data_IF_191637076458
#
_entry.id   IF_191637076458
#
_cell.length_a   1.000
_cell.length_b   1.000
_cell.length_c   1.000
_cell.angle_alpha   90.00
_cell.angle_beta   90.00
_cell.angle_gamma   90.00
#
_symmetry.space_group_name_H-M   'P 1'
#
loop_
_entity.id
_entity.type
_entity.pdbx_description
1 polymer ?
#
# COMPACT_ATOMS: atom_id res chain seq x y z
N UNK A 1 -19.47 -2.03 -0.35
CA UNK A 1 -19.56 -2.59 0.97
C UNK A 1 -21.11 -2.26 1.33
N UNK A 2 -21.23 -3.12 2.55
CA UNK A 2 -22.77 -2.78 3.04
C UNK A 2 -22.79 -1.22 3.95
N UNK A 3 -21.23 -1.21 4.03
CA UNK A 3 -21.58 0.38 5.02
C UNK A 3 -22.18 0.09 6.57
N UNK A 4 -22.13 -0.83 7.01
CA UNK A 4 -22.74 -1.31 8.12
C UNK A 4 -21.53 -1.81 8.85
N UNK A 5 -21.83 -1.34 10.46
CA UNK A 5 -20.80 -1.90 10.85
C UNK A 5 -20.82 -2.97 11.97
N UNK A 6 -19.36 -4.49 11.65
CA UNK A 6 -19.46 -5.50 12.01
C UNK A 6 -19.74 -5.91 13.61
N UNK A 7 -20.93 -6.77 13.43
CA UNK A 7 -21.24 -7.09 14.81
C UNK A 7 -20.41 -7.83 15.61
N UNK A 8 -20.28 -8.68 14.65
CA UNK A 8 -18.77 -9.92 15.32
C UNK A 8 -17.61 -8.99 16.18
N UNK A 9 -17.08 -8.09 15.56
CA UNK A 9 -16.38 -7.14 15.99
C UNK A 9 -16.98 -6.18 17.44
N UNK A 10 -17.87 -5.56 17.03
CA UNK A 10 -18.46 -4.63 17.06
C UNK A 10 -19.71 -4.67 18.31
N UNK A 11 -20.35 -5.51 18.89
CA UNK A 11 -21.72 -6.02 19.13
C UNK A 11 -22.71 -5.14 19.21
N UNK A 12 -22.54 -3.95 20.38
CA UNK A 12 -23.24 -2.85 20.26
C UNK A 12 -22.90 -1.71 18.94
N UNK A 13 -22.54 -2.27 18.28
CA UNK A 13 -22.04 -1.12 17.18
C UNK A 13 -21.43 0.43 17.30
N UNK A 14 -21.96 1.16 16.67
CA UNK A 14 -21.44 2.35 16.70
C UNK A 14 -21.09 2.74 17.96
N UNK A 15 -21.52 2.34 19.44
CA UNK A 15 -20.94 2.58 20.35
C UNK A 15 -19.74 2.03 20.64
N UNK A 16 -19.58 0.83 20.37
CA UNK A 16 -18.15 0.33 20.82
C UNK A 16 -17.09 0.30 19.86
N UNK A 17 -17.49 1.08 18.05
CA UNK A 17 -16.43 1.69 17.59
C UNK A 17 -15.94 2.80 18.38
N UNK A 18 -17.06 3.73 18.79
CA UNK A 18 -16.87 5.10 19.25
C UNK A 18 -15.45 4.60 20.59
N UNK A 19 -16.06 3.76 21.31
CA UNK A 19 -15.11 3.33 22.27
C UNK A 19 -13.52 3.22 21.83
N UNK A 20 -13.41 2.41 20.87
CA UNK A 20 -12.16 1.77 20.35
C UNK A 20 -11.73 3.27 19.91
N UNK A 21 -12.07 3.84 19.07
CA UNK A 21 -11.69 4.93 18.75
C UNK A 21 -10.86 5.93 19.62
N UNK A 22 -11.87 6.18 20.70
CA UNK A 22 -11.50 6.82 21.61
C UNK A 22 -9.71 6.29 22.70
N UNK A 23 -9.81 5.18 22.72
CA UNK A 23 -8.14 4.51 23.14
C UNK A 23 -7.51 4.61 21.96
N UNK A 24 -7.41 4.81 21.12
CA UNK A 24 -6.41 5.13 20.09
C UNK A 24 -6.24 7.03 20.08
N UNK A 25 -7.18 7.57 20.07
CA UNK A 25 -6.52 9.30 20.40
C UNK A 25 -6.34 8.94 21.72
N UNK A 26 -6.70 8.51 22.73
CA UNK A 26 -6.05 8.76 24.54
C UNK A 26 -4.64 7.96 24.34
N UNK A 27 -3.95 7.43 22.97
CA UNK A 27 -2.71 6.99 23.26
C UNK A 27 -2.00 7.49 22.04
N UNK A 28 -2.40 9.10 21.70
CA UNK A 28 -1.85 9.87 20.59
C UNK A 28 -1.96 9.48 19.18
N UNK A 29 -2.36 8.92 19.04
CA UNK A 29 -2.72 8.29 17.00
C UNK A 29 -3.63 8.60 16.82
N UNK A 30 -3.99 9.43 15.50
CA UNK A 30 -4.91 9.87 14.74
C UNK A 30 -5.96 8.62 14.07
N UNK A 31 -6.76 8.28 14.61
CA UNK A 31 -7.38 7.45 13.69
C UNK A 31 -7.80 7.82 12.16
N UNK A 32 -7.80 6.90 11.61
CA UNK A 32 -8.74 7.00 10.07
C UNK A 32 -9.42 5.60 9.46
N UNK A 33 -10.37 6.13 8.65
CA UNK A 33 -11.09 5.00 7.90
C UNK A 33 -11.09 4.64 6.09
N UNK A 34 -10.78 3.79 5.51
CA UNK A 34 -10.58 3.58 4.68
C UNK A 34 -12.26 3.24 3.79
N UNK A 35 -12.64 3.30 2.80
CA UNK A 35 -13.60 2.71 1.95
C UNK A 35 -13.65 2.90 0.65
N UNK A 36 -14.58 2.12 -0.32
CA UNK A 36 -14.86 1.55 -1.36
C UNK A 36 -16.22 2.86 -1.58
N UNK A 37 -15.98 4.07 -1.88
CA UNK A 37 -17.20 5.01 -1.59
C UNK A 37 -17.85 5.19 -2.84
N UNK A 38 -17.74 5.12 -3.61
CA UNK A 38 -18.65 4.73 -5.56
C UNK A 38 -19.47 2.93 -5.34
N UNK A 39 -18.73 2.06 -4.53
CA UNK A 39 -19.29 0.69 -4.46
C UNK A 39 -20.49 0.17 -3.88
N UNK A 40 -21.43 -0.74 -3.92
CA UNK A 40 -22.02 -1.24 -3.44
C UNK A 40 -22.03 -2.62 -2.95
N UNK A 41 -21.91 -3.22 -2.19
CA UNK A 41 -22.08 -4.96 -2.13
C UNK A 41 -22.75 -5.79 -2.72
N UNK A 42 -22.27 -6.61 -3.37
CA UNK A 42 -23.44 -7.43 -3.38
C UNK A 42 -24.20 -8.33 -3.08
N UNK A 43 -24.07 -8.46 -1.51
CA UNK A 43 -24.91 -8.66 -0.68
C UNK A 43 -25.80 -7.89 -0.08
N UNK A 44 -25.28 -6.73 -0.48
CA UNK A 44 -26.21 -5.54 0.10
C UNK A 44 -28.01 -5.54 -0.19
N UNK A 45 -28.80 -4.68 0.61
CA UNK A 45 -29.93 -4.48 0.07
C UNK A 45 -30.61 -3.79 -1.38
N UNK A 46 -29.16 -2.54 -1.39
CA UNK A 46 -29.35 -2.73 -2.93
C UNK A 46 -29.24 -3.68 -4.34
N UNK A 47 -28.60 -4.63 -3.94
CA UNK A 47 -28.21 -6.03 -5.21
C UNK A 47 -29.09 -7.11 -4.77
N UNK A 48 -29.52 -7.20 -3.24
CA UNK A 48 -30.45 -8.50 -3.16
C UNK A 48 -31.46 -8.35 -2.11
N UNK A 49 -33.04 -8.67 -2.82
CA UNK A 49 -33.78 -9.80 -3.37
C UNK A 49 -33.50 -8.92 -5.05
N UNK A 50 -33.48 -7.55 -5.22
CA UNK A 50 -34.19 -6.94 -6.03
C UNK A 50 -32.88 -5.94 -6.64
N UNK A 51 -31.95 -5.73 -7.34
CA UNK A 51 -30.94 -5.21 -7.86
C UNK A 51 -31.46 -3.39 -8.14
N UNK A 52 -31.08 -2.40 -7.59
CA UNK A 52 -31.26 -0.89 -7.79
C UNK A 52 -31.23 -0.56 -9.25
N UNK A 53 -32.58 0.20 -9.69
CA UNK A 53 -32.41 0.90 -10.82
C UNK A 53 -30.58 1.81 -10.89
N UNK A 54 -30.14 2.18 -9.93
CA UNK A 54 -28.88 3.05 -9.82
C UNK A 54 -27.81 2.40 -9.83
N UNK A 55 -27.80 1.23 -10.15
CA UNK A 55 -26.08 0.69 -10.32
C UNK A 55 -26.11 0.54 -11.18
N UNK A 56 -24.85 0.80 -11.92
CA UNK A 56 -24.16 1.55 -13.11
C UNK A 56 -24.10 0.37 -13.87
N UNK A 57 -24.40 0.74 -15.39
CA UNK A 57 -24.64 -0.12 -16.59
C UNK A 57 -23.63 0.11 -17.27
N UNK A 58 -22.32 -0.97 -18.21
CA UNK A 58 -21.46 -0.96 -18.58
C UNK A 58 -21.82 -0.63 -20.22
N UNK A 59 -22.94 -1.23 -20.48
CA UNK A 59 -23.70 -1.59 -21.87
C UNK A 59 -24.83 -1.69 -21.45
N UNK A 60 -25.68 -1.29 -22.73
CA UNK A 60 -27.17 -1.74 -22.89
C UNK A 60 -27.20 -2.79 -24.17
N UNK A 61 -28.68 -3.63 -23.95
CA UNK A 61 -28.80 -4.82 -24.44
C UNK A 61 -30.74 -4.56 -24.58
N UNK A 62 -31.15 -4.72 -25.84
CA UNK A 62 -32.50 -5.33 -26.07
C UNK A 62 -32.91 -6.81 -26.26
N UNK A 63 -33.46 -7.53 -25.68
CA UNK A 63 -34.33 -9.01 -25.75
C UNK A 63 -34.13 -9.37 -27.25
N UNK A 64 -34.08 -9.97 -28.13
CA UNK A 64 -34.39 -10.29 -29.09
C UNK A 64 -35.72 -11.47 -29.24
N UNK A 65 -35.57 -11.78 -28.28
CA UNK A 65 -36.27 -13.12 -27.99
C UNK A 65 -37.06 -13.10 -26.54
N UNK A 66 -37.94 -13.83 -26.25
CA UNK A 66 -38.96 -13.10 -24.85
C UNK A 66 -38.21 -14.01 -24.00
N UNK A 67 -37.63 -13.93 -22.73
CA UNK A 67 -36.13 -14.52 -21.82
C UNK A 67 -37.71 -15.13 -20.64
N UNK A 68 -37.83 -16.65 -20.47
CA UNK A 68 -38.61 -17.16 -19.95
C UNK A 68 -37.52 -17.46 -18.34
N UNK A 69 -38.09 -18.18 -16.93
CA UNK A 69 -37.62 -18.54 -16.14
C UNK A 69 -36.57 -19.39 -15.89
N UNK A 70 -36.82 -20.09 -17.16
CA UNK A 70 -35.61 -21.07 -17.36
C UNK A 70 -35.05 -20.95 -17.98
N UNK A 71 -34.59 -20.08 -19.16
CA UNK A 71 -33.75 -19.79 -20.20
C UNK A 71 -32.13 -19.75 -19.72
N UNK A 72 -31.21 -20.67 -20.64
CA UNK A 72 -30.15 -20.49 -20.17
C UNK A 72 -28.97 -19.59 -21.26
N UNK A 73 -29.58 -19.25 -22.29
CA UNK A 73 -29.00 -18.53 -23.28
C UNK A 73 -30.21 -17.20 -23.69
N UNK A 74 -29.74 -15.98 -24.03
CA UNK A 74 -29.97 -14.43 -24.02
C UNK A 74 -29.75 -14.32 -25.57
N UNK A 75 -30.77 -13.81 -26.05
CA UNK A 75 -31.09 -13.40 -27.14
C UNK A 75 -31.14 -12.08 -27.37
N UNK A 76 -29.99 -11.42 -28.09
CA UNK A 76 -29.73 -9.40 -27.87
C UNK A 76 -29.86 -9.43 -29.37
N UNK A 77 -30.12 -7.69 -29.56
CA UNK A 77 -30.31 -7.68 -31.00
C UNK A 77 -28.79 -6.81 -31.20
N UNK A 78 -28.41 -6.38 -30.09
CA UNK A 78 -26.88 -6.11 -30.46
C UNK A 78 -25.95 -6.53 -30.31
N UNK A 79 -24.35 -6.48 -30.89
CA UNK A 79 -23.27 -7.27 -30.92
C UNK A 79 -22.30 -7.57 -29.27
N UNK A 80 -22.85 -8.48 -28.11
CA UNK A 80 -22.62 -7.92 -27.33
C UNK A 80 -20.35 -8.22 -26.97
N UNK A 81 -19.52 -8.40 -28.02
CA UNK A 81 -18.27 -8.03 -28.49
C UNK A 81 -18.30 -7.19 -27.47
N UNK A 82 -16.76 -7.26 -27.08
CA UNK A 82 -16.34 -6.43 -25.53
C UNK A 82 -17.41 -6.69 -24.37
N UNK A 83 -18.24 -7.19 -24.18
CA UNK A 83 -18.43 -7.71 -22.50
C UNK A 83 -17.74 -8.19 -21.85
N UNK A 84 -17.44 -7.72 -20.62
CA UNK A 84 -15.86 -8.74 -19.64
C UNK A 84 -16.36 -9.96 -20.13
N UNK A 85 -15.55 -10.37 -20.04
CA UNK A 85 -14.58 -11.85 -19.55
C UNK A 85 -14.48 -12.11 -18.24
N UNK A 86 -13.65 -11.32 -17.38
CA UNK A 86 -12.95 -11.59 -16.29
C UNK A 86 -13.85 -12.01 -15.48
N UNK A 87 -13.73 -13.40 -14.75
CA UNK A 87 -13.88 -14.00 -13.85
C UNK A 87 -15.61 -14.31 -13.03
N UNK A 88 -15.69 -14.00 -12.11
CA UNK A 88 -16.99 -13.26 -11.31
C UNK A 88 -17.78 -12.38 -12.03
N UNK A 89 -16.97 -11.18 -12.70
CA UNK A 89 -17.38 -9.87 -13.13
C UNK A 89 -18.66 -10.33 -14.42
N UNK A 90 -18.92 -11.32 -15.07
CA UNK A 90 -19.76 -11.42 -16.35
C UNK A 90 -21.27 -11.31 -15.80
N UNK A 91 -21.86 -10.67 -15.50
CA UNK A 91 -23.10 -10.29 -15.07
C UNK A 91 -23.67 -9.58 -15.61
N UNK A 92 -25.02 -10.05 -15.79
CA UNK A 92 -26.37 -8.81 -16.76
C UNK A 92 -27.07 -8.40 -15.65
N UNK A 93 -28.07 -7.47 -15.30
CA UNK A 93 -28.49 -6.98 -15.07
C UNK A 93 -29.84 -6.77 -15.43
N UNK A 94 -31.09 -7.52 -15.20
CA UNK A 94 -32.23 -7.68 -16.22
C UNK A 94 -33.12 -7.38 -15.48
N UNK A 95 -34.23 -6.62 -15.25
CA UNK A 95 -35.53 -6.44 -14.31
C UNK A 95 -34.97 -6.11 -12.87
N UNK A 96 -35.30 -7.50 -12.06
CA UNK A 96 -35.35 -7.77 -10.42
C UNK A 96 -34.09 -8.66 -10.46
N UNK A 97 -33.49 -8.85 -11.01
CA UNK A 97 -32.64 -10.30 -11.64
C UNK A 97 -30.96 -9.78 -12.22
N UNK A 98 -30.48 -10.36 -11.21
CA UNK A 98 -28.91 -11.07 -11.77
C UNK A 98 -28.96 -12.05 -12.32
N UNK A 99 -28.17 -12.13 -13.55
CA UNK A 99 -27.77 -13.43 -14.29
C UNK A 99 -26.18 -13.58 -14.50
N UNK A 100 -25.74 -14.36 -14.37
CA UNK A 100 -24.32 -14.50 -14.67
C UNK A 100 -24.16 -15.14 -16.23
N UNK A 101 -22.82 -15.18 -16.89
CA UNK A 101 -23.11 -15.87 -18.37
C UNK A 101 -21.67 -16.48 -18.37
N UNK A 102 -21.57 -17.12 -19.02
CA UNK A 102 -20.36 -17.95 -19.66
C UNK A 102 -19.39 -17.80 -20.43
N UNK A 103 -20.14 -17.21 -21.73
CA UNK A 103 -20.00 -16.13 -22.89
C UNK A 103 -20.47 -15.89 -23.43
N UNK A 104 -20.21 -15.01 -24.90
CA UNK A 104 -21.26 -14.59 -25.92
C UNK A 104 -21.20 -14.68 -27.32
N UNK A 105 -21.78 -14.68 -28.36
CA UNK A 105 -21.11 -14.70 -29.63
C UNK A 105 -21.20 -13.03 -30.32
N UNK A 106 -20.40 -13.10 -31.23
CA UNK A 106 -19.46 -11.79 -32.10
C UNK A 106 -20.58 -11.96 -33.47
N UNK A 107 -20.96 -13.30 -33.62
CA UNK A 107 -21.89 -13.23 -34.69
C UNK A 107 -23.11 -13.59 -35.00
N UNK A 108 -24.01 -13.28 -35.84
CA UNK A 108 -25.12 -13.45 -35.71
C UNK A 108 -26.11 -15.14 -35.15
N UNK A 109 -26.13 -15.67 -34.81
CA UNK A 109 -27.37 -14.80 -33.73
C UNK A 109 -26.66 -14.22 -32.64
N UNK A 110 -27.11 -12.79 -32.23
CA UNK A 110 -26.19 -12.65 -31.01
C UNK A 110 -26.52 -13.12 -29.70
N UNK A 111 -25.79 -13.33 -28.95
CA UNK A 111 -26.49 -14.06 -27.71
C UNK A 111 -25.90 -14.06 -26.72
N UNK A 112 -26.10 -14.05 -25.28
CA UNK A 112 -25.36 -14.29 -24.11
C UNK A 112 -25.60 -15.92 -23.47
N UNK A 113 -24.56 -16.70 -23.34
CA UNK A 113 -24.90 -17.93 -23.18
C UNK A 113 -24.29 -18.56 -21.90
N UNK A 114 -24.98 -19.60 -21.57
CA UNK A 114 -24.12 -20.57 -20.29
C UNK A 114 -24.94 -19.61 -18.87
N UNK A 115 -26.05 -19.02 -19.02
CA UNK A 115 -26.40 -18.30 -18.65
C UNK A 115 -27.11 -18.69 -16.77
N UNK A 116 -26.81 -18.34 -15.55
CA UNK A 116 -27.23 -19.25 -14.63
C UNK A 116 -27.96 -17.97 -13.91
N UNK A 117 -28.99 -18.00 -13.44
CA UNK A 117 -30.40 -17.07 -13.30
C UNK A 117 -30.36 -17.03 -11.89
N UNK A 118 -31.18 -15.49 -11.19
CA UNK A 118 -30.95 -15.33 -10.00
C UNK A 118 -29.55 -15.43 -9.28
N UNK A 119 -28.68 -15.19 -9.17
CA UNK A 119 -27.62 -15.22 -8.81
C UNK A 119 -27.27 -13.70 -7.94
N UNK A 120 -26.70 -14.10 -6.62
CA UNK A 120 -26.81 -13.02 -5.77
C UNK A 120 -28.08 -13.20 -4.74
N UNK A 121 -29.00 -14.29 -4.85
CA UNK A 121 -30.37 -14.25 -3.93
C UNK A 121 -31.56 -13.13 -4.79
N UNK A 122 -30.98 -13.30 -6.31
CA UNK A 122 -31.94 -11.76 -7.00
C UNK A 122 -32.97 -12.71 -7.92
N UNK A 123 -34.54 -11.89 -8.14
CA UNK A 123 -35.65 -12.92 -8.08
C UNK A 123 -35.72 -12.39 -9.59
N UNK A 124 -35.69 -14.13 -9.70
CA UNK A 124 -36.17 -14.27 -11.23
C UNK A 124 -37.35 -14.38 -11.64
N UNK A 125 -37.34 -13.47 -12.69
CA UNK A 125 -38.48 -12.99 -13.71
C UNK A 125 -38.47 -13.60 -15.56
N UNK A 126 -39.34 -13.67 -16.09
CA UNK A 126 -40.01 -13.57 -17.40
C UNK A 126 -40.21 -12.19 -17.75
N UNK A 127 -39.26 -12.00 -19.36
CA UNK A 127 -39.33 -10.76 -19.47
C UNK A 127 -39.51 -10.74 -20.79
N UNK A 128 -40.65 -9.91 -21.89
CA UNK A 128 -40.68 -9.84 -23.14
C UNK A 128 -39.82 -9.37 -24.19
N UNK A 129 -40.29 -9.87 -25.58
CA UNK A 129 -39.27 -9.56 -26.54
C UNK A 129 -39.38 -7.79 -26.17
N UNK A 130 -38.16 -7.05 -26.48
CA UNK A 130 -37.56 -5.78 -26.37
C UNK A 130 -37.40 -5.32 -25.28
N UNK A 131 -37.42 -5.94 -24.32
CA UNK A 131 -37.00 -5.57 -22.82
C UNK A 131 -35.61 -5.17 -22.75
N UNK A 132 -35.30 -4.15 -22.77
CA UNK A 132 -33.64 -3.21 -22.62
C UNK A 132 -33.29 -3.93 -21.19
N UNK A 133 -32.09 -4.17 -21.06
CA UNK A 133 -31.27 -4.19 -19.73
C UNK A 133 -29.71 -4.55 -20.05
N UNK A 134 -28.70 -4.19 -18.87
CA UNK A 134 -27.52 -3.91 -18.93
C UNK A 134 -26.49 -5.26 -18.79
N UNK A 135 -25.18 -4.73 -19.08
CA UNK A 135 -24.32 -5.71 -18.66
C UNK A 135 -23.51 -4.44 -17.28
N UNK A 136 -23.70 -5.15 -15.85
CA UNK A 136 -23.56 -4.26 -15.02
C UNK A 136 -22.03 -4.40 -14.83
N UNK A 137 -21.82 -3.40 -14.03
CA UNK A 137 -20.43 -2.74 -13.76
C UNK A 137 -19.75 -3.64 -12.48
N UNK A 138 -19.53 -4.61 -12.62
CA UNK A 138 -18.88 -5.35 -11.60
C UNK A 138 -17.33 -5.12 -10.82
N UNK A 139 -17.12 -4.47 -9.67
CA UNK A 139 -15.53 -4.36 -9.75
C UNK A 139 -14.60 -5.13 -9.82
N UNK A 140 -13.47 -4.33 -9.91
CA UNK A 140 -12.13 -5.28 -10.08
C UNK A 140 -12.03 -5.96 -8.73
N UNK A 141 -11.89 -5.40 -7.46
CA UNK A 141 -11.89 -5.71 -6.34
C UNK A 141 -13.10 -7.54 -6.27
N UNK A 142 -12.16 -8.35 -6.55
CA UNK A 142 -12.49 -9.34 -6.02
C UNK A 142 -13.79 -9.92 -6.70
N UNK A 143 -14.99 -8.52 -7.25
CA UNK A 143 -15.99 -9.00 -7.97
C UNK A 143 -16.97 -9.05 -6.80
N UNK A 144 -16.60 -8.48 -5.66
CA UNK A 144 -17.53 -8.66 -3.83
C UNK A 144 -18.48 -7.52 -4.21
N UNK A 145 -18.18 -6.62 -5.12
CA UNK A 145 -19.18 -5.41 -5.68
C UNK A 145 -19.42 -4.29 -6.72
N UNK A 146 -20.36 -3.79 -6.53
CA UNK A 146 -20.73 -3.18 -7.96
C UNK A 146 -20.69 -1.16 -7.77
N UNK A 147 -19.97 -0.99 -8.70
CA UNK A 147 -20.28 0.40 -8.92
C UNK A 147 -21.64 1.31 -8.99
N UNK A 148 -21.96 2.41 -8.51
CA UNK A 148 -23.00 3.26 -8.59
C UNK A 148 -22.76 4.34 -9.81
N UNK A 149 -24.41 4.35 -10.18
CA UNK A 149 -24.32 5.11 -11.30
C UNK A 149 -24.25 6.68 -10.87
N UNK A 150 -23.18 7.20 -11.07
CA UNK A 150 -22.72 8.81 -10.77
C UNK A 150 -24.06 9.59 -10.86
N UNK A 151 -24.43 9.56 -12.31
CA UNK A 151 -25.69 10.52 -12.29
C UNK A 151 -26.82 10.13 -11.62
N UNK A 152 -26.97 9.42 -10.81
CA UNK A 152 -27.92 8.92 -9.97
C UNK A 152 -27.82 9.55 -8.34
N UNK A 153 -28.75 9.75 -7.68
CA UNK A 153 -28.64 10.45 -6.06
C UNK A 153 -28.52 9.04 -5.18
N UNK A 154 -27.77 7.37 -5.72
CA UNK A 154 -27.51 6.75 -4.64
C UNK A 154 -26.28 6.79 -4.03
N UNK A 155 -25.33 7.95 -4.59
CA UNK A 155 -24.08 7.73 -3.92
C UNK A 155 -24.53 8.66 -2.28
N UNK A 156 -25.61 9.73 -2.87
CA UNK A 156 -25.78 10.19 -1.58
C UNK A 156 -26.22 9.73 -0.35
N UNK A 157 -27.33 8.93 -0.61
CA UNK A 157 -27.05 7.62 -0.02
C UNK A 157 -26.19 7.07 0.72
N UNK A 158 -25.01 6.45 -0.17
CA UNK A 158 -23.76 5.89 0.54
C UNK A 158 -23.12 6.98 1.00
N UNK A 159 -23.25 8.29 1.01
CA UNK A 159 -22.38 9.45 1.49
C UNK A 159 -23.24 9.57 3.25
N UNK A 160 -24.31 9.26 3.21
CA UNK A 160 -25.13 9.25 4.31
C UNK A 160 -24.68 8.19 5.39
N UNK A 161 -24.57 7.35 5.15
CA UNK A 161 -24.33 6.16 5.55
C UNK A 161 -22.08 6.16 6.21
N UNK A 162 -21.72 6.64 5.61
CA UNK A 162 -20.07 7.09 5.46
C UNK A 162 -20.00 7.90 6.74
N UNK A 163 -20.69 9.25 6.20
CA UNK A 163 -21.29 10.14 7.59
C UNK A 163 -21.36 9.39 8.82
N UNK A 164 -22.41 8.65 8.90
CA UNK A 164 -23.12 8.20 9.76
C UNK A 164 -21.90 7.55 10.80
N UNK A 165 -21.11 6.57 10.31
CA UNK A 165 -20.17 5.76 10.71
C UNK A 165 -18.76 7.27 11.14
N UNK A 166 -18.68 7.82 10.11
CA UNK A 166 -17.49 8.80 10.44
C UNK A 166 -17.64 9.48 11.73
N UNK A 167 -18.99 9.74 12.57
CA UNK A 167 -19.58 10.58 13.62
C UNK A 167 -19.24 9.13 14.81
N UNK A 168 -18.73 8.14 15.07
CA UNK A 168 -17.80 7.47 15.78
C UNK A 168 -16.51 7.99 16.32
N UNK A 169 -16.17 8.82 15.03
CA UNK A 169 -14.72 9.72 15.86
C UNK A 169 -13.65 9.47 15.38
N UNK A 170 -14.06 9.26 13.53
CA UNK A 170 -12.65 9.01 12.88
C UNK A 170 -11.88 10.60 12.33
N UNK A 171 -11.18 11.13 11.90
CA UNK A 171 -10.30 12.59 11.99
C UNK A 171 -9.86 12.55 10.72
N UNK A 172 -9.06 11.18 9.53
CA UNK A 172 -8.77 11.51 8.42
C UNK A 172 -9.28 10.03 7.48
N UNK A 173 -9.38 10.16 6.80
CA UNK A 173 -9.83 9.21 5.44
C UNK A 173 -9.48 8.80 4.05
N UNK A 174 -9.00 7.96 3.61
CA UNK A 174 -9.01 7.07 2.55
C UNK A 174 -10.37 7.13 1.39
N UNK A 175 -9.74 7.37 0.30
CA UNK A 175 -11.11 6.98 -0.76
C UNK A 175 -10.63 5.91 -1.65
N UNK A 176 -10.77 4.77 -1.46
CA UNK A 176 -10.63 4.08 -2.52
C UNK A 176 -11.39 3.72 -3.30
N UNK A 177 -10.95 2.98 -4.93
CA UNK A 177 -11.82 2.32 -5.60
C UNK A 177 -12.86 3.22 -6.34
N UNK A 178 -12.30 4.43 -6.95
CA UNK A 178 -12.97 5.42 -7.48
C UNK A 178 -12.56 4.86 -9.62
N UNK A 179 -12.21 4.03 -9.62
CA UNK A 179 -10.99 4.01 -10.81
C UNK A 179 -12.10 3.42 -12.14
N UNK A 180 -13.08 2.77 -11.49
CA UNK A 180 -14.32 2.62 -12.34
C UNK A 180 -15.20 2.98 -12.59
N UNK A 181 -15.58 4.25 -11.93
CA UNK A 181 -16.63 5.07 -12.40
C UNK A 181 -17.29 5.39 -13.64
N UNK A 182 -18.44 5.49 -14.00
CA UNK A 182 -18.59 5.64 -15.37
C UNK A 182 -17.89 7.66 -15.81
N UNK A 183 -17.99 7.66 -17.31
CA UNK A 183 -17.62 8.59 -17.88
C UNK A 183 -18.81 10.08 -17.72
N UNK A 184 -18.06 11.11 -17.13
CA UNK A 184 -16.81 11.29 -17.87
C UNK A 184 -16.17 11.49 -16.48
N UNK A 185 -15.00 10.51 -16.44
CA UNK A 185 -14.21 10.18 -15.12
C UNK A 185 -13.67 11.30 -14.69
N UNK A 186 -12.87 12.18 -15.53
CA UNK A 186 -11.82 13.21 -14.52
C UNK A 186 -13.27 14.10 -13.71
N UNK A 187 -14.68 14.42 -14.16
CA UNK A 187 -15.35 14.42 -13.09
C UNK A 187 -16.42 13.61 -11.98
N UNK A 188 -16.56 12.40 -12.49
CA UNK A 188 -17.21 11.41 -11.64
C UNK A 188 -16.36 11.47 -10.41
N UNK A 189 -14.68 10.90 -10.56
CA UNK A 189 -14.03 10.31 -9.02
C UNK A 189 -14.24 11.92 -8.26
N UNK A 190 -14.00 13.13 -8.49
CA UNK A 190 -13.89 14.07 -7.74
C UNK A 190 -15.08 14.50 -6.98
N UNK A 191 -16.19 13.92 -8.01
CA UNK A 191 -18.08 14.60 -7.79
C UNK A 191 -18.35 13.48 -6.68
N UNK A 192 -17.85 12.24 -6.79
CA UNK A 192 -18.23 11.37 -6.20
C UNK A 192 -17.55 10.81 -4.43
N UNK A 193 -16.16 11.67 -4.64
CA UNK A 193 -15.24 11.85 -3.18
C UNK A 193 -15.90 13.13 -2.77
N UNK A 194 -16.63 14.72 -3.41
CA UNK A 194 -17.15 15.53 -2.46
C UNK A 194 -18.32 15.41 -2.13
N UNK A 195 -19.45 14.61 -3.18
CA UNK A 195 -20.74 14.05 -2.16
C UNK A 195 -20.21 13.37 -0.93
N UNK A 196 -19.32 12.80 -0.68
CA UNK A 196 -19.09 12.23 0.61
C UNK A 196 -18.26 13.23 1.71
N UNK A 197 -17.00 13.87 1.10
CA UNK A 197 -16.12 14.57 2.00
C UNK A 197 -17.03 15.50 2.69
N UNK A 198 -18.37 16.45 1.74
CA UNK A 198 -19.05 17.58 2.59
C UNK A 198 -19.82 17.00 3.61
N UNK A 199 -20.29 15.70 3.54
CA UNK A 199 -21.31 15.76 5.04
C UNK A 199 -20.35 14.76 5.94
N UNK A 200 -19.17 15.30 5.92
CA UNK A 200 -18.15 14.64 6.92
C UNK A 200 -18.64 15.83 7.50
N UNK A 201 -18.55 15.55 9.34
CA UNK A 201 -18.51 16.32 10.18
C UNK A 201 -17.73 15.79 12.03
N UNK A 202 -16.76 16.45 12.62
CA UNK A 202 -15.91 17.43 11.94
C UNK A 202 -15.65 16.73 10.38
N UNK A 203 -14.75 18.02 9.66
CA UNK A 203 -14.16 17.79 8.50
C UNK A 203 -13.02 17.29 8.65
N UNK A 204 -12.09 16.22 7.85
CA UNK A 204 -11.12 15.53 7.65
C UNK A 204 -10.00 16.05 8.45
N UNK A 205 -9.31 15.94 8.79
CA UNK A 205 -7.68 16.67 9.07
C UNK A 205 -6.93 16.61 8.68
N UNK A 206 -7.17 15.45 7.25
CA UNK A 206 -6.62 15.03 5.96
C UNK A 206 -7.01 14.32 5.24
N UNK A 207 -6.93 14.00 4.00
CA UNK A 207 -7.73 12.68 3.06
C UNK A 207 -6.62 12.82 1.71
N UNK A 208 -6.78 11.60 1.82
CA UNK A 208 -6.27 10.30 0.68
C UNK A 208 -6.64 9.80 -0.25
N UNK A 209 -6.31 9.71 -1.63
CA UNK A 209 -7.25 8.35 -2.37
C UNK A 209 -6.47 7.72 -3.49
N UNK A 210 -6.74 6.92 -3.67
CA UNK A 210 -6.35 5.77 -5.09
C UNK A 210 -6.65 6.85 -6.58
N UNK A 211 -7.54 6.72 -6.51
CA UNK A 211 -8.15 8.00 -8.14
C UNK A 211 -8.22 9.24 -7.42
N UNK A 212 -7.79 9.53 -8.33
CA UNK A 212 -7.27 11.05 -8.23
C UNK A 212 -7.46 11.80 -9.67
N UNK A 213 -8.39 13.22 -9.64
CA UNK A 213 -8.09 13.88 -10.98
C UNK A 213 -8.13 15.50 -10.53
N UNK A 214 -8.13 16.28 -11.38
CA UNK A 214 -7.41 18.06 -11.10
C UNK A 214 -8.38 18.75 -10.58
N UNK A 215 -9.49 17.89 -10.08
CA UNK A 215 -10.40 18.50 -9.06
C UNK A 215 -10.64 18.12 -7.84
N UNK A 216 -9.89 16.85 -7.79
CA UNK A 216 -9.75 16.27 -6.56
C UNK A 216 -8.95 17.58 -5.37
N UNK A 217 -7.70 18.13 -5.38
CA UNK A 217 -7.28 19.13 -4.69
C UNK A 217 -7.81 19.77 -4.10
N UNK A 218 -9.18 19.95 -3.96
CA UNK A 218 -9.81 20.45 -3.13
C UNK A 218 -10.39 19.95 -1.68
N UNK A 219 -9.72 18.68 -2.09
CA UNK A 219 -10.64 17.58 -0.78
C UNK A 219 -9.34 16.63 -0.46
N UNK A 220 -8.23 16.36 -1.35
CA UNK A 220 -7.63 15.48 -1.19
C UNK A 220 -5.86 15.96 -0.62
N UNK A 221 -5.42 15.84 0.31
CA UNK A 221 -4.29 16.54 0.55
C UNK A 221 -2.88 15.77 -0.08
N UNK A 222 -3.29 14.57 -0.31
CA UNK A 222 -2.08 13.95 -0.73
C UNK A 222 -3.24 12.14 -1.52
N UNK A 223 -2.34 11.17 -2.35
CA UNK A 223 -3.15 10.39 -3.01
C UNK A 223 -1.26 8.78 -2.57
N UNK A 224 -2.02 7.93 -2.99
CA UNK A 224 -1.47 6.67 -3.01
C UNK A 224 -0.31 6.37 -4.21
N UNK A 225 0.85 6.32 -4.32
CA UNK A 225 1.36 5.97 -5.06
C UNK A 225 2.04 4.67 -5.65
N UNK A 226 1.98 3.88 -5.01
CA UNK A 226 1.81 1.90 -5.21
C UNK A 226 1.36 1.55 -4.15
N UNK A 227 0.78 0.27 -4.70
CA UNK A 227 0.24 -0.72 -3.49
C UNK A 227 1.43 -1.62 -2.54
N UNK A 228 1.88 -2.66 -2.06
CA UNK A 228 2.43 -3.55 -0.94
C UNK A 228 3.33 -4.16 -2.89
N UNK A 229 4.73 -3.67 -2.55
CA UNK A 229 5.59 -4.89 -2.90
C UNK A 229 6.64 -5.31 -2.51
N UNK A 230 7.10 -7.13 -2.84
CA UNK A 230 7.88 -7.70 -2.32
C UNK A 230 9.51 -6.82 -2.51
N UNK A 231 9.86 -7.55 -0.84
CA UNK A 231 10.99 -6.37 -0.61
C UNK A 231 12.38 -6.31 -1.61
N UNK A 232 11.99 -7.42 -2.29
CA UNK A 232 13.03 -7.33 -3.57
C UNK A 232 13.15 -6.47 -4.44
N UNK A 233 12.16 -5.77 -4.83
CA UNK A 233 11.66 -5.32 -5.93
C UNK A 233 11.60 -3.43 -5.58
N UNK A 234 11.60 -3.55 -4.03
CA UNK A 234 10.84 -2.55 -3.55
C UNK A 234 11.85 -1.08 -3.67
N UNK A 235 13.16 -0.89 -3.84
CA UNK A 235 13.91 0.32 -4.26
C UNK A 235 13.48 0.73 -5.84
N UNK A 236 13.20 0.06 -6.60
CA UNK A 236 13.38 -0.28 -7.74
C UNK A 236 11.78 0.41 -8.34
N UNK A 237 11.14 -0.32 -7.91
CA UNK A 237 9.49 0.14 -7.58
C UNK A 237 9.27 1.97 -7.21
N UNK A 238 9.86 1.89 -5.97
CA UNK A 238 9.83 2.97 -5.48
C UNK A 238 10.49 4.43 -6.37
N UNK A 239 11.38 3.83 -7.35
CA UNK A 239 12.10 5.19 -8.40
C UNK A 239 11.14 5.26 -9.18
N UNK A 240 10.30 4.32 -9.87
CA UNK A 240 9.86 3.81 -10.98
C UNK A 240 8.62 4.33 -10.89
N UNK A 241 8.11 4.41 -9.30
CA UNK A 241 6.53 5.13 -9.39
C UNK A 241 6.74 6.59 -8.49
N UNK A 242 6.37 6.38 -7.26
CA UNK A 242 6.19 7.72 -6.44
C UNK A 242 7.31 8.32 -6.69
N UNK A 243 8.84 8.50 -6.74
CA UNK A 243 9.48 9.33 -7.22
C UNK A 243 9.44 9.87 -8.34
N UNK A 244 9.18 9.42 -9.37
CA UNK A 244 8.74 9.87 -10.72
C UNK A 244 7.70 10.53 -10.68
N UNK A 245 6.31 10.49 -9.88
CA UNK A 245 5.10 10.93 -9.89
C UNK A 245 5.16 12.02 -8.63
N UNK A 246 6.33 12.21 -7.64
CA UNK A 246 5.93 13.46 -6.56
C UNK A 246 6.18 15.10 -7.27
N UNK A 247 7.03 15.37 -8.57
CA UNK A 247 7.10 16.19 -8.71
C UNK A 247 5.84 16.76 -9.10
N UNK A 248 5.20 15.87 -10.12
CA UNK A 248 3.50 16.14 -10.48
C UNK A 248 2.67 16.66 -9.72
N UNK A 249 2.57 15.82 -8.91
CA UNK A 249 1.73 15.45 -7.55
C UNK A 249 1.77 17.26 -6.49
N UNK A 250 3.00 17.51 -6.37
CA UNK A 250 3.61 19.27 -5.78
C UNK A 250 2.94 20.07 -6.80
N UNK A 251 2.97 19.57 -7.80
CA UNK A 251 2.26 21.18 -9.10
C UNK A 251 0.80 20.87 -8.74
N UNK A 252 0.36 19.86 -8.43
CA UNK A 252 -0.84 20.07 -8.29
C UNK A 252 -1.65 20.06 -6.72
N UNK A 253 -0.50 21.06 -6.26
CA UNK A 253 -0.94 21.11 -4.50
C UNK A 253 -1.24 20.11 -3.98
N UNK A 254 -0.78 18.71 -3.93
CA UNK A 254 -1.14 17.28 -3.60
C UNK A 254 0.43 16.34 -3.02
N UNK A 255 0.23 15.51 -2.34
CA UNK A 255 1.53 14.99 -1.72
C UNK A 255 1.14 13.87 -2.16
N UNK A 256 2.29 12.81 -2.65
CA UNK A 256 2.00 11.54 -2.78
C UNK A 256 2.33 10.53 -1.60
N UNK A 257 1.45 9.87 -1.14
CA UNK A 257 2.35 8.77 -0.16
C UNK A 257 2.99 8.03 -0.77
N UNK A 258 3.99 7.68 -0.85
CA UNK A 258 5.39 7.29 -1.03
C UNK A 258 5.04 5.58 -0.57
N UNK A 259 4.33 4.84 -0.51
CA UNK A 259 3.61 3.71 -0.60
C UNK A 259 2.89 3.22 0.89
N UNK A 260 1.97 2.32 0.34
CA UNK A 260 1.95 0.95 1.32
C UNK A 260 2.19 -0.06 1.55
N UNK A 261 3.77 0.42 1.91
CA UNK A 261 5.30 -1.07 2.42
C UNK A 261 4.38 -1.94 3.05
N UNK A 262 4.43 -2.77 2.28
CA UNK A 262 3.94 -4.35 2.83
C UNK A 262 5.29 -4.42 3.54
N UNK A 263 5.03 -5.45 4.66
CA UNK A 263 6.30 -5.85 6.01
C UNK A 263 6.19 -7.80 5.96
N UNK A 264 7.38 -7.88 5.79
CA UNK A 264 7.55 -9.24 4.87
C UNK A 264 8.41 -9.81 6.12
N UNK A 265 7.86 -11.52 6.61
CA UNK A 265 9.25 -11.97 7.53
C UNK A 265 10.62 -12.50 6.41
N UNK A 266 11.90 -12.14 6.96
CA UNK A 266 12.63 -13.25 6.07
C UNK A 266 11.97 -14.69 6.17
N UNK A 267 12.64 -14.99 4.83
CA UNK A 267 12.51 -16.73 4.84
C UNK A 267 12.42 -17.23 3.55
N UNK A 268 12.97 -18.37 3.17
CA UNK A 268 14.01 -19.38 2.53
C UNK A 268 13.56 -17.87 0.64
N UNK A 269 12.75 -17.32 0.16
CA UNK A 269 12.25 -16.95 -0.90
C UNK A 269 12.56 -15.33 -1.06
N UNK A 270 12.32 -14.99 0.36
CA UNK A 270 12.68 -13.11 0.26
C UNK A 270 13.60 -13.13 1.89
N UNK A 271 14.13 -11.88 1.32
CA UNK A 271 15.34 -11.42 2.65
C UNK A 271 13.73 -10.46 3.69
N UNK A 272 13.14 -10.45 3.26
CA UNK A 272 12.08 -9.74 4.19
C UNK A 272 12.19 -8.11 4.18
N UNK A 273 11.43 -7.34 5.31
CA UNK A 273 11.42 -5.83 5.12
C UNK A 273 12.89 -5.40 6.05
N UNK A 274 13.45 -5.20 5.76
CA UNK A 274 15.08 -4.90 5.49
C UNK A 274 15.02 -3.34 6.04
N UNK A 275 16.12 -2.63 7.01
CA UNK A 275 16.14 -1.26 7.77
C UNK A 275 16.52 -0.46 5.95
N UNK A 276 17.47 -0.72 5.35
CA UNK A 276 17.98 -0.19 4.39
C UNK A 276 16.83 0.01 2.75
N UNK A 277 15.89 -0.93 2.82
CA UNK A 277 14.92 -0.43 2.43
C UNK A 277 13.93 0.25 2.47
N UNK A 278 13.65 0.46 3.90
CA UNK A 278 12.90 1.87 4.69
C UNK A 278 13.42 2.76 4.57
N UNK A 279 15.25 2.61 4.95
CA UNK A 279 15.71 4.17 4.99
C UNK A 279 15.55 4.65 3.62
N UNK A 280 16.07 3.73 2.07
CA UNK A 280 15.62 4.29 1.00
C UNK A 280 14.60 4.87 0.62
N UNK A 281 12.93 3.73 0.89
CA UNK A 281 11.62 4.48 0.46
C UNK A 281 11.89 6.22 1.33
N UNK A 282 12.18 6.12 2.84
CA UNK A 282 11.86 7.18 3.20
C UNK A 282 12.65 8.39 3.14
N UNK A 283 13.78 8.61 3.13
CA UNK A 283 14.99 9.29 2.07
C UNK A 283 14.55 9.73 1.03
N UNK A 284 13.93 8.70 -0.01
CA UNK A 284 13.23 9.38 -1.16
C UNK A 284 11.87 10.41 -0.90
N UNK A 285 11.26 9.39 -0.12
CA UNK A 285 10.20 10.73 0.27
C UNK A 285 10.09 11.75 1.00
N UNK A 286 10.86 12.22 1.53
CA UNK A 286 11.72 12.90 2.63
C UNK A 286 11.76 13.92 1.34
N UNK A 287 12.81 13.62 0.33
CA UNK A 287 13.23 14.67 -0.52
C UNK A 287 11.98 15.69 -1.27
N UNK A 288 11.10 14.93 -1.03
CA UNK A 288 9.58 15.62 -1.38
C UNK A 288 8.62 16.08 -0.56
N UNK A 289 8.90 15.93 0.06
CA UNK A 289 8.19 16.32 2.01
C UNK A 289 6.48 15.54 1.77
N UNK A 290 7.15 14.43 1.12
CA UNK A 290 6.14 13.14 1.22
C UNK A 290 5.71 12.43 2.37
N UNK A 291 4.15 11.54 2.67
CA UNK A 291 4.47 10.65 4.03
C UNK A 291 4.96 9.17 2.96
N UNK A 292 5.05 8.64 4.10
CA UNK A 292 5.35 6.95 3.91
C UNK A 292 4.17 6.17 4.51
N UNK A 293 3.39 5.20 4.31
CA UNK A 293 2.40 4.09 4.79
C UNK A 293 3.26 2.97 4.99
N UNK A 294 2.79 1.94 6.04
CA UNK A 294 3.46 0.48 5.79
C UNK A 294 2.03 0.04 6.32
N UNK A 295 1.93 -1.20 5.54
CA UNK A 295 0.80 -1.97 5.69
C UNK A 295 1.84 -3.36 6.57
N UNK A 296 1.27 -3.32 7.78
CA UNK A 296 1.38 -4.38 8.69
C UNK A 296 1.11 -5.12 9.92
N UNK A 297 0.68 -6.29 9.46
CA UNK A 297 0.20 -7.64 10.41
C UNK A 297 0.43 -7.05 12.09
N UNK A 298 0.13 -7.15 13.21
CA UNK A 298 0.61 -7.05 14.59
C UNK A 298 1.12 -8.12 14.89
N UNK A 299 0.69 -9.41 14.46
CA UNK A 299 1.78 -10.86 14.32
C UNK A 299 2.66 -10.77 13.46
N UNK A 300 2.90 -10.32 12.51
CA UNK A 300 3.86 -10.05 11.72
C UNK A 300 5.19 -9.33 12.44
N UNK A 301 4.92 -8.05 12.96
CA UNK A 301 6.01 -7.16 13.37
C UNK A 301 6.48 -7.90 14.68
N UNK A 302 5.22 -8.57 15.41
CA UNK A 302 5.66 -9.35 16.98
C UNK A 302 6.99 -10.59 16.99
N UNK A 303 6.92 -11.09 15.53
CA UNK A 303 7.84 -12.35 14.99
C UNK A 303 8.95 -11.89 14.13
N UNK A 304 9.01 -10.76 13.31
CA UNK A 304 10.07 -10.23 12.44
C UNK A 304 11.21 -9.32 12.78
N UNK A 305 12.38 -9.99 13.19
CA UNK A 305 13.57 -10.11 14.11
C UNK A 305 14.24 -8.77 14.13
N UNK A 306 14.20 -7.89 12.83
CA UNK A 306 14.66 -6.37 12.70
C UNK A 306 13.37 -5.26 12.90
N UNK A 307 12.20 -5.27 13.21
CA UNK A 307 11.03 -4.98 13.68
C UNK A 307 11.69 -3.32 14.57
N UNK A 308 12.30 -3.73 15.30
CA UNK A 308 13.29 -2.32 16.05
C UNK A 308 13.88 -1.46 15.26
N UNK A 309 14.82 -1.96 14.22
CA UNK A 309 16.14 -1.62 13.56
C UNK A 309 14.87 -0.57 12.23
N UNK A 310 14.23 -1.64 11.97
CA UNK A 310 13.28 -1.38 11.03
C UNK A 310 12.12 0.31 11.29
N UNK A 311 11.81 0.20 12.65
CA UNK A 311 10.86 0.92 12.91
C UNK A 311 11.88 2.57 13.42
N UNK A 312 12.76 2.01 14.13
CA UNK A 312 13.91 3.15 14.48
C UNK A 312 14.23 3.82 12.56
N UNK A 313 14.53 3.28 11.65
CA UNK A 313 14.99 4.00 10.86
C UNK A 313 13.49 4.83 10.69
N UNK A 314 11.94 4.35 10.63
CA UNK A 314 10.77 5.16 10.10
C UNK A 314 11.03 6.27 11.18
N UNK A 315 11.14 6.07 12.46
CA UNK A 315 11.42 7.44 13.07
C UNK A 315 12.01 8.39 13.05
N UNK A 316 13.36 8.25 12.61
CA UNK A 316 14.30 8.96 12.31
C UNK A 316 13.72 9.77 11.14
N UNK A 317 13.67 9.26 9.96
CA UNK A 317 13.12 10.03 8.90
C UNK A 317 12.11 10.80 9.23
N UNK A 318 10.81 10.09 9.71
CA UNK A 318 9.46 11.02 9.90
C UNK A 318 9.83 11.68 10.63
N UNK A 319 10.31 12.05 11.39
CA UNK A 319 10.87 12.93 12.30
C UNK A 319 11.99 14.25 11.74
N UNK A 320 12.42 13.90 11.17
CA UNK A 320 13.67 15.23 10.53
C UNK A 320 12.59 15.44 9.34
N UNK A 321 11.90 15.05 8.68
CA UNK A 321 10.68 15.41 7.91
C UNK A 321 9.80 16.60 8.34
N UNK A 322 8.70 15.98 9.82
CA UNK A 322 8.03 16.40 10.43
C UNK A 322 8.80 18.28 10.74
N UNK A 323 9.59 17.83 11.40
CA UNK A 323 10.45 19.28 12.11
C UNK A 323 11.11 20.26 10.31
N UNK A 324 11.01 19.97 9.43
CA UNK A 324 11.69 20.42 7.95
C UNK A 324 13.06 20.79 8.99
N UNK A 325 13.92 19.59 9.04
CA UNK A 325 15.35 19.49 9.51
C UNK A 325 16.23 19.47 8.08
N UNK A 326 16.08 19.29 7.01
CA UNK A 326 16.39 18.67 5.63
C UNK A 326 16.18 20.07 5.31
N UNK A 327 17.43 20.53 4.46
CA UNK A 327 17.77 21.75 4.09
C UNK A 327 17.13 21.60 2.22
N UNK A 328 16.87 22.41 1.48
CA UNK A 328 16.45 22.52 0.25
C UNK A 328 18.02 21.46 -0.84
N UNK A 329 19.31 21.82 -0.22
CA UNK A 329 19.99 21.72 -0.48
C UNK A 329 20.08 19.87 0.00
N UNK A 330 19.93 19.87 0.86
CA UNK A 330 20.33 17.81 1.00
C UNK A 330 18.96 17.18 0.09
N UNK A 331 18.08 17.87 0.55
CA UNK A 331 16.69 17.50 -0.49
C UNK A 331 16.82 17.22 -1.90
N UNK A 332 17.93 18.26 -2.55
CA UNK A 332 18.02 17.90 -3.90
C UNK A 332 19.09 16.64 -4.23
N UNK A 333 20.01 16.44 -3.10
CA UNK A 333 20.91 15.45 -3.09
C UNK A 333 19.84 14.23 -2.71
N UNK A 334 19.42 13.66 -2.22
CA UNK A 334 18.48 12.69 -1.53
C UNK A 334 17.44 12.67 -2.83
N UNK A 335 17.46 13.46 -4.05
CA UNK A 335 16.63 13.82 -5.43
C UNK A 335 17.56 12.51 -6.36
N UNK A 336 18.56 12.23 -6.07
CA UNK A 336 19.82 11.35 -6.90
C UNK A 336 18.99 9.51 -6.54
N UNK A 337 18.15 8.73 -8.01
CA UNK A 337 17.78 7.72 -7.90
C UNK A 337 18.83 7.10 -7.26
N UNK A 338 20.49 7.40 -7.70
CA UNK A 338 21.33 5.92 -7.94
C UNK A 338 22.07 6.15 -6.34
N UNK A 339 21.56 7.46 -5.66
CA UNK A 339 22.87 7.79 -4.53
C UNK A 339 21.76 6.88 -3.57
N UNK A 340 21.91 6.87 -2.64
CA UNK A 340 21.58 5.66 -0.75
C UNK A 340 22.34 6.88 0.23
N UNK A 341 21.69 6.90 1.22
CA UNK A 341 22.13 7.59 2.05
C UNK A 341 21.34 7.22 3.31
N UNK A 342 22.34 6.60 4.58
CA UNK A 342 22.30 6.56 6.09
C UNK A 342 21.49 8.19 6.79
N UNK A 343 20.73 7.95 7.56
CA UNK A 343 20.33 8.85 8.76
C UNK A 343 20.85 8.36 9.67
N UNK A 344 22.03 9.03 10.38
CA UNK A 344 22.79 8.50 11.79
C UNK A 344 22.34 9.78 12.71
N UNK A 345 22.18 9.16 14.31
CA UNK A 345 22.10 9.81 15.23
C UNK A 345 23.51 9.65 15.91
N UNK A 346 24.23 10.63 16.32
CA UNK A 346 25.39 11.32 16.73
C UNK A 346 25.41 11.02 18.36
N UNK A 347 26.86 11.00 18.71
CA UNK A 347 26.85 11.20 20.06
C UNK A 347 25.77 12.26 21.07
N UNK A 348 25.88 13.36 20.44
CA UNK A 348 25.21 14.39 20.86
C UNK A 348 23.58 14.10 20.26
N UNK A 349 23.22 13.54 20.74
CA UNK A 349 21.90 13.28 19.79
C UNK A 349 21.09 14.08 18.65
N UNK A 350 22.28 13.93 17.66
CA UNK A 350 21.87 14.93 16.70
C UNK A 350 21.90 14.40 15.14
N UNK A 351 20.76 14.58 14.20
CA UNK A 351 20.88 14.44 13.11
C UNK A 351 22.08 14.27 12.52
N UNK A 352 22.52 13.50 11.65
CA UNK A 352 23.26 13.51 10.37
C UNK A 352 22.92 13.11 9.01
N UNK A 353 22.91 13.63 8.00
CA UNK A 353 22.83 12.64 6.90
C UNK A 353 24.15 12.57 6.10
N UNK A 354 24.59 11.31 5.61
CA UNK A 354 25.12 10.87 4.97
C UNK A 354 25.18 9.67 3.86
N UNK A 355 26.29 10.39 2.95
CA UNK A 355 25.86 8.68 1.43
C UNK A 355 26.71 8.00 2.01
N UNK A 356 25.99 6.84 1.52
CA UNK A 356 26.44 5.26 1.75
C UNK A 356 25.81 4.45 0.73
N UNK A 357 26.73 3.35 0.73
CA UNK A 357 26.91 2.52 -0.37
C UNK A 357 27.09 0.99 0.05
N UNK A 358 25.99 0.20 -0.78
CA UNK A 358 25.80 -1.46 -0.36
C UNK A 358 27.07 -2.10 -0.67
N UNK A 359 27.69 -2.64 0.19
CA UNK A 359 28.54 -3.78 -0.27
C UNK A 359 27.70 -4.83 -1.09
N UNK A 360 28.35 -5.10 -2.17
CA UNK A 360 27.41 -6.88 -2.67
C UNK A 360 28.37 -7.71 -2.15
N UNK A 361 27.81 -8.75 -2.61
CA UNK A 361 28.44 -10.05 -2.30
C UNK A 361 28.89 -10.42 -0.90
N UNK A 362 28.45 -10.20 0.18
CA UNK A 362 28.76 -9.98 1.64
C UNK A 362 28.45 -11.84 1.85
N UNK A 363 29.98 -11.74 2.60
CA UNK A 363 29.82 -13.55 2.33
C UNK A 363 30.09 -14.87 1.54
N UNK A 364 30.15 -13.81 0.41
CA UNK A 364 30.57 -14.98 -0.90
C UNK A 364 28.95 -14.82 -1.29
N UNK A 365 28.48 -13.23 -1.29
CA UNK A 365 27.12 -13.66 -2.09
C UNK A 365 26.15 -14.43 -1.41
N UNK A 366 25.87 -15.19 0.00
CA UNK A 366 24.96 -15.19 0.85
C UNK A 366 24.35 -14.04 1.53
N UNK A 367 23.10 -14.20 0.88
CA UNK A 367 22.01 -12.72 1.19
C UNK A 367 21.87 -12.76 3.01
N UNK A 368 22.48 -13.58 3.91
CA UNK A 368 21.86 -13.43 5.13
C UNK A 368 22.35 -12.25 6.17
N UNK A 369 23.62 -11.57 5.21
CA UNK A 369 24.33 -10.24 5.89
C UNK A 369 24.13 -9.41 4.83
N UNK A 370 23.39 -7.91 5.45
CA UNK A 370 23.32 -7.00 4.63
C UNK A 370 24.27 -5.79 5.53
N UNK A 371 25.08 -5.00 4.68
CA UNK A 371 26.55 -4.10 4.97
C UNK A 371 26.17 -2.88 4.24
N UNK A 372 26.71 -1.96 5.00
CA UNK A 372 26.87 -0.59 3.63
C UNK A 372 28.56 0.07 3.96
N UNK A 373 29.27 0.56 3.47
CA UNK A 373 29.74 1.59 4.19
C UNK A 373 29.83 2.69 3.45
N UNK A 374 30.05 3.85 4.67
CA UNK A 374 29.58 5.47 4.41
C UNK A 374 31.31 6.10 5.04
N UNK A 375 31.39 7.31 5.05
CA UNK A 375 32.56 8.12 5.57
C UNK A 375 31.62 9.23 6.36
N UNK A 376 32.81 9.47 7.76
CA UNK A 376 32.05 10.37 8.56
C UNK A 376 33.36 10.79 8.97
N UNK A 377 33.36 12.74 9.22
CA UNK A 377 34.38 13.02 9.72
C UNK A 377 36.12 12.56 9.03
N UNK A 378 35.83 12.36 8.09
CA UNK A 378 36.92 11.49 7.14
C UNK A 378 37.46 9.95 7.54
N UNK A 379 36.51 9.68 8.81
CA UNK A 379 37.41 8.30 8.78
C UNK A 379 35.78 7.23 7.81
N UNK A 380 36.28 6.19 7.69
CA UNK A 380 35.52 4.97 7.12
C UNK A 380 35.03 3.92 8.20
N UNK A 381 33.43 4.10 8.36
CA UNK A 381 32.58 2.90 8.76
C UNK A 381 32.09 1.95 7.57
N UNK A 382 32.05 1.00 8.50
CA UNK A 382 30.38 0.29 7.44
C UNK A 382 29.25 0.17 8.76
N UNK A 383 27.63 -0.40 8.39
CA UNK A 383 26.69 -0.71 9.04
C UNK A 383 26.21 -2.23 8.52
N UNK A 384 26.03 -2.79 9.45
CA UNK A 384 25.58 -4.11 8.59
C UNK A 384 24.83 -4.68 9.65
N UNK A 385 23.74 -5.67 9.34
CA UNK A 385 22.48 -6.55 10.88
C UNK A 385 22.63 -8.40 9.93
N UNK A 386 22.57 -8.74 10.35
CA UNK A 386 21.64 -10.41 10.33
C UNK A 386 19.99 -9.88 9.52
N UNK A 387 19.65 -10.61 8.77
CA UNK A 387 18.30 -10.44 8.23
C UNK A 387 17.18 -11.26 8.71
N UNK A 388 17.58 -12.20 9.40
CA UNK A 388 16.73 -12.89 10.51
C UNK A 388 16.93 -13.47 12.02
N UNK A 389 17.95 -12.65 12.66
CA UNK A 389 18.38 -13.30 13.63
C UNK A 389 19.88 -13.38 14.44
N UNK A 390 20.01 -13.41 15.00
CA UNK A 390 21.53 -13.15 16.21
C UNK A 390 22.77 -14.81 15.87
N UNK A 391 23.36 -14.20 15.07
CA UNK A 391 24.50 -15.11 14.10
C UNK A 391 25.59 -14.12 14.70
N UNK A 392 26.88 -14.75 14.37
CA UNK A 392 28.06 -13.87 13.69
C UNK A 392 28.70 -13.70 12.85
N UNK A 393 29.48 -12.91 12.28
CA UNK A 393 30.03 -12.70 11.17
C UNK A 393 31.81 -12.28 11.62
N UNK A 394 32.51 -13.44 10.58
CA UNK A 394 33.96 -13.19 10.90
C UNK A 394 34.45 -12.43 10.01
N UNK A 395 35.33 -11.28 10.48
CA UNK A 395 36.09 -10.72 9.44
C UNK A 395 37.21 -11.02 9.06
N UNK A 396 38.23 -10.87 7.98
CA UNK A 396 39.76 -11.45 7.93
C UNK A 396 40.34 -10.26 7.91
N UNK A 397 40.02 -9.50 9.24
CA UNK A 397 40.80 -8.45 10.00
C UNK A 397 41.55 -8.38 11.03
N UNK A 398 42.03 -7.72 11.37
CA UNK A 398 42.66 -7.82 12.82
C UNK A 398 41.52 -6.99 13.80
N UNK A 399 41.26 -7.22 15.08
CA UNK A 399 40.29 -6.44 15.76
C UNK A 399 41.09 -5.24 16.22
N UNK A 400 42.49 -4.84 15.97
CA UNK A 400 42.91 -3.80 16.59
C UNK A 400 42.74 -2.48 15.63
N UNK A 401 41.91 -2.94 14.06
CA UNK A 401 41.99 -2.16 13.23
C UNK A 401 40.44 -1.88 13.16
N UNK A 402 39.64 -2.30 14.32
CA UNK A 402 38.00 -2.20 14.32
C UNK A 402 37.57 -1.48 15.47
N UNK A 403 36.83 -0.37 15.29
CA UNK A 403 36.50 -0.68 16.74
C UNK A 403 34.69 -0.55 16.30
N UNK A 404 33.86 -1.72 17.14
CA UNK A 404 32.54 -2.33 16.93
C UNK A 404 31.50 -0.87 17.90
N UNK A 405 30.82 -0.36 17.35
CA UNK A 405 29.38 0.27 17.92
C UNK A 405 28.40 -0.40 17.89
N UNK A 406 27.27 -0.02 18.49
CA UNK A 406 25.96 -0.24 18.62
C UNK A 406 25.40 0.88 18.31
N UNK A 407 25.41 1.77 18.34
CA UNK A 407 25.04 3.17 18.11
C UNK A 407 26.79 4.31 17.71
N UNK A 408 26.26 5.02 16.77
CA UNK A 408 27.31 5.69 16.95
C UNK A 408 27.76 6.65 18.14
N UNK A 409 29.15 6.20 18.21
CA UNK A 409 29.93 6.86 19.50
C UNK A 409 29.21 6.35 21.00
N UNK A 410 28.86 4.69 20.31
CA UNK A 410 28.39 3.94 21.64
C UNK A 410 29.30 2.41 21.40
N UNK A 411 30.12 2.47 21.98
CA UNK A 411 31.71 1.03 21.84
C UNK A 411 30.77 -0.03 22.44
N UNK A 412 31.48 -1.03 21.84
CA UNK A 412 30.61 -2.31 22.35
C UNK A 412 32.31 -3.19 22.15
N UNK A 413 32.92 -3.88 23.33
CA UNK A 413 33.54 -4.88 23.36
C UNK A 413 33.44 -5.94 22.28
N UNK A 414 34.48 -6.28 21.34
CA UNK A 414 35.03 -7.23 20.28
C UNK A 414 35.46 -8.61 21.17
N UNK A 415 34.26 -9.13 21.12
CA UNK A 415 34.95 -10.83 22.12
C UNK A 415 35.77 -11.03 21.07
N UNK A 416 37.29 -10.97 21.51
CA UNK A 416 38.46 -11.99 20.37
C UNK A 416 37.91 -13.95 20.15
N UNK A 417 37.43 -13.66 19.09
CA UNK A 417 37.34 -14.99 18.15
C UNK A 417 38.31 -15.62 17.88
N UNK A 418 38.59 -17.43 18.22
CA UNK A 418 39.09 -17.98 18.44
C UNK A 418 39.63 -18.33 16.80
N UNK A 419 39.62 -17.73 16.10
CA UNK A 419 40.26 -17.69 14.56
C UNK A 419 41.54 -17.56 14.20
N UNK A 420 42.44 -17.38 14.18
CA UNK A 420 43.44 -17.05 13.62
C UNK A 420 43.87 -16.20 12.42
N UNK A 421 43.84 -15.07 12.19
CA UNK A 421 43.58 -13.88 11.47
C UNK A 421 41.80 -13.58 11.44
N UNK A 422 41.07 -14.25 11.96
CA UNK A 422 39.90 -13.09 12.01
C UNK A 422 38.91 -12.38 13.13
N UNK A 423 38.49 -11.33 13.23
CA UNK A 423 37.52 -10.94 13.77
C UNK A 423 35.99 -11.18 14.38
N UNK A 424 36.15 -11.73 15.17
CA UNK A 424 34.73 -12.34 15.09
C UNK A 424 33.43 -10.90 16.15
N UNK A 425 32.35 -10.82 15.34
CA UNK A 425 31.66 -9.61 15.50
C UNK A 425 30.08 -10.16 15.68
N UNK A 426 29.44 -9.77 16.48
CA UNK A 426 27.84 -10.01 16.45
C UNK A 426 26.99 -9.50 14.85
N UNK A 427 26.30 -10.32 14.61
CA UNK A 427 25.32 -10.47 13.36
C UNK A 427 23.94 -10.21 13.78
N UNK A 428 23.46 -9.45 14.85
CA UNK A 428 22.27 -9.54 14.47
C UNK A 428 21.14 -7.99 14.53
N UNK A 429 20.93 -7.29 15.57
CA UNK A 429 20.52 -5.66 15.51
C UNK A 429 21.61 -5.76 14.43
N UNK A 430 21.12 -3.89 13.78
CA UNK A 430 21.96 -2.87 13.10
C UNK A 430 23.37 -2.66 13.68
N UNK A 431 24.55 -3.22 13.69
CA UNK A 431 26.06 -2.60 14.08
C UNK A 431 26.70 -1.44 13.43
N UNK A 432 27.27 -1.30 13.92
CA UNK A 432 28.55 -0.24 12.97
C UNK A 432 29.85 -0.64 13.58
N UNK A 433 30.60 -0.34 12.35
CA UNK A 433 32.22 -0.67 12.89
C UNK A 433 33.19 0.69 12.10
N UNK A 434 33.81 1.32 12.65
CA UNK A 434 34.59 2.10 12.19
C UNK A 434 35.91 1.36 12.08
N UNK A 435 36.92 1.81 10.87
CA UNK A 435 38.27 0.85 10.85
C UNK A 435 39.05 2.49 10.89
N UNK A 436 40.48 1.56 11.26
CA UNK A 436 41.63 2.38 11.77
C UNK A 436 42.39 1.57 10.63
N UNK A 437 43.06 2.41 9.54
CA UNK A 437 44.09 2.27 8.93
C UNK A 437 43.66 1.19 7.69
N UNK A 438 42.62 0.66 7.47
CA UNK A 438 41.79 0.03 6.58
C UNK A 438 41.45 1.15 5.57
N UNK A 439 41.59 0.69 3.93
CA UNK A 439 40.85 1.60 3.02
C UNK A 439 39.68 0.90 2.51
N UNK A 440 38.63 1.42 2.10
CA UNK A 440 37.31 0.92 2.06
C UNK A 440 37.71 -0.37 1.02
N UNK A 441 38.31 -0.64 -0.08
CA UNK A 441 38.45 -1.77 -0.83
C UNK A 441 38.81 -2.75 0.13
N UNK A 442 39.81 -2.83 1.21
CA UNK A 442 40.23 -3.53 2.65
C UNK A 442 39.02 -4.13 3.01
N UNK A 443 37.99 -2.61 3.63
CA UNK A 443 36.85 -3.05 4.10
C UNK A 443 35.72 -3.71 3.48
N UNK A 444 35.18 -3.41 2.60
CA UNK A 444 34.37 -4.01 1.12
C UNK A 444 35.17 -5.69 1.17
N UNK A 445 36.36 -5.93 1.14
CA UNK A 445 37.11 -7.24 0.70
C UNK A 445 37.15 -8.37 1.76
N UNK A 446 37.25 -7.69 2.86
CA UNK A 446 36.63 -8.35 4.37
C UNK A 446 35.12 -8.66 4.65
N UNK A 447 34.13 -7.86 4.05
CA UNK A 447 32.76 -8.68 4.00
C UNK A 447 32.60 -9.70 2.72
N UNK A 448 33.04 -9.66 1.73
CA UNK A 448 32.94 -10.39 0.81
C UNK A 448 33.42 -11.67 1.15
N UNK A 449 34.59 -11.71 2.16
CA UNK A 449 35.24 -13.02 2.41
C UNK A 449 34.99 -13.49 3.83
N UNK A 450 33.70 -12.47 4.59
CA UNK A 450 33.39 -13.15 5.34
C UNK A 450 32.70 -14.40 6.01
N UNK A 451 32.78 -15.33 6.77
CA UNK A 451 32.09 -16.34 7.34
C UNK A 451 31.08 -16.00 8.14
N UNK A 452 29.56 -16.22 8.22
CA UNK A 452 28.71 -16.82 9.06
C UNK A 452 28.73 -17.46 9.73
N UNK A 453 28.81 -17.49 11.27
CA UNK A 453 28.43 -18.58 11.75
C UNK A 453 27.70 -18.23 13.06
N UNK A 454 26.75 -19.89 14.15
CA UNK A 454 25.86 -19.50 15.12
C UNK A 454 26.57 -18.97 16.16
#
# INVERSE_FOLDING_TARGET
GNYDIFRSEYPNGKADLRAMLKKIKDAGITPGCHFLHSHIGRDSRYVTPVPDHRLNLLRIFTLKQQLSKTDTTIYVEQNPQNSTMAGNRRVLKIGTELISYRGYTTEPPYMFYGCKRGIDKTTINAQPVGYMFGLLDVSEFGATSVYIDQYSDLQDEVADYIADIWEAGFEFLYFDGSEGVNPPFWFHVANAQWRVFSKLKPEPVFAEGAAKTHFSWHMLTGGNAFDIFPPEKLKAETIKHPFREAPRMQDNFTRLNFGWLGYWLPGEKTIGTQPDQLEFVTSKAAAWDCPVSIHANPAVLAQHPRTADNFEVFRRWEEVRAKKWLTEEQKLMLRDPDQEFTLLVNEKNEFELVPCEQIKDVANGRREVIAFTFKRNNDLYAVYWHISGDKKIQLPVKSSDLTLMRDIGIEIEISSGQLAGYTVLPAGNRHYIKTTGLTKDELVNAFINAIITD
#
